data_IF_576956048100
#
_entry.id   IF_576956048100
#
_cell.length_a   1.000
_cell.length_b   1.000
_cell.length_c   1.000
_cell.angle_alpha   90.00
_cell.angle_beta   90.00
_cell.angle_gamma   90.00
#
_symmetry.space_group_name_H-M   'P 1'
#
loop_
_entity.id
_entity.type
_entity.pdbx_description
1 polymer ?
#
# COMPACT_ATOMS: atom_id res chain seq x y z
N UNK A 1 28.39 6.91 5.91
CA UNK A 1 27.96 6.21 6.94
C UNK A 1 26.10 5.84 6.47
N UNK A 2 25.85 4.92 5.71
CA UNK A 2 24.23 4.89 5.02
C UNK A 2 23.84 4.67 6.92
N UNK A 3 22.75 5.24 7.37
CA UNK A 3 21.95 4.58 8.39
C UNK A 3 20.97 3.38 8.51
N UNK A 4 21.17 2.33 8.65
CA UNK A 4 20.85 0.89 8.31
C UNK A 4 19.68 1.10 9.47
N UNK A 5 18.46 1.86 9.04
CA UNK A 5 17.31 1.35 9.90
C UNK A 5 16.79 0.28 9.69
N UNK A 6 16.57 -0.60 10.72
CA UNK A 6 15.83 -1.35 10.82
C UNK A 6 13.97 -1.38 10.50
N UNK A 7 13.85 -2.38 9.03
CA UNK A 7 12.59 -2.13 8.88
C UNK A 7 11.78 -2.06 9.78
N UNK A 8 11.10 -1.26 9.72
CA UNK A 8 9.62 -0.85 10.86
C UNK A 8 8.90 -2.37 10.62
N UNK A 9 8.60 -2.37 12.50
CA UNK A 9 8.13 -3.70 12.72
C UNK A 9 6.30 -3.73 12.07
N UNK A 10 5.79 -2.94 11.41
CA UNK A 10 4.47 -3.06 10.19
C UNK A 10 4.76 -2.37 9.36
N UNK A 11 4.38 -3.26 8.11
CA UNK A 11 4.49 -3.03 7.20
C UNK A 11 4.19 -4.75 6.54
N UNK A 12 3.60 -4.28 4.85
CA UNK A 12 3.52 -5.20 3.80
C UNK A 12 3.54 -5.11 2.82
N UNK A 13 3.82 -6.05 2.13
CA UNK A 13 4.44 -6.24 0.62
C UNK A 13 2.95 -6.74 -0.47
N UNK A 14 2.91 -6.00 -0.83
CA UNK A 14 1.77 -6.37 -2.36
C UNK A 14 2.69 -6.45 -3.82
N UNK A 15 1.80 -7.82 -4.32
CA UNK A 15 2.52 -7.90 -5.45
C UNK A 15 1.68 -7.24 -6.31
N UNK A 16 2.15 -7.01 -7.76
CA UNK A 16 1.41 -6.08 -8.76
C UNK A 16 0.90 -7.10 -9.67
N UNK A 17 -0.49 -7.16 -10.13
CA UNK A 17 -1.02 -8.20 -10.35
C UNK A 17 -0.90 -8.36 -11.84
N UNK A 18 -0.16 -6.81 -12.73
CA UNK A 18 -0.23 -7.27 -13.97
C UNK A 18 1.01 -8.04 -14.30
N UNK A 19 2.45 -7.85 -13.34
CA UNK A 19 3.56 -8.33 -13.62
C UNK A 19 4.05 -8.66 -12.57
N UNK A 20 4.80 -10.47 -12.45
CA UNK A 20 5.60 -10.62 -11.45
C UNK A 20 6.65 -9.90 -10.96
N UNK A 21 7.46 -9.04 -11.63
CA UNK A 21 8.62 -8.23 -11.61
C UNK A 21 8.32 -6.88 -11.10
N UNK A 22 6.89 -6.41 -10.10
CA UNK A 22 6.67 -5.41 -9.36
C UNK A 22 6.55 -5.84 -8.73
N UNK A 23 6.70 -4.95 -7.22
CA UNK A 23 5.95 -5.39 -5.61
C UNK A 23 5.76 -3.78 -5.00
N UNK A 24 4.38 -3.25 -4.74
CA UNK A 24 4.47 -2.34 -3.46
C UNK A 24 4.74 -2.40 -2.16
N UNK A 25 5.64 -2.18 -1.72
CA UNK A 25 5.59 -1.81 -0.53
C UNK A 25 5.30 -1.10 0.84
N UNK A 26 4.38 -1.71 1.62
CA UNK A 26 4.18 -0.57 2.85
C UNK A 26 5.17 -0.58 4.05
N UNK A 27 5.45 -0.06 4.46
CA UNK A 27 5.98 0.28 5.85
C UNK A 27 5.70 1.94 6.11
N UNK A 28 5.52 1.67 7.84
CA UNK A 28 5.43 2.82 9.01
C UNK A 28 6.52 3.07 9.77
N UNK A 29 6.65 4.43 9.56
CA UNK A 29 7.82 5.48 10.05
C UNK A 29 6.89 5.88 11.36
N UNK A 30 7.17 6.45 12.53
CA UNK A 30 6.48 6.28 13.97
C UNK A 30 7.29 7.77 14.20
N UNK A 31 8.56 7.99 13.69
CA UNK A 31 8.95 9.48 13.83
C UNK A 31 8.34 10.77 13.34
N UNK A 32 8.62 11.59 13.91
CA UNK A 32 8.19 12.92 13.42
C UNK A 32 6.43 13.01 13.44
N UNK A 33 5.30 12.53 14.11
CA UNK A 33 4.12 12.29 13.69
C UNK A 33 3.60 11.35 13.19
N UNK A 34 4.39 10.30 12.32
CA UNK A 34 4.08 9.05 12.25
C UNK A 34 3.66 9.14 10.65
N UNK A 35 3.91 8.27 9.86
CA UNK A 35 3.74 8.05 8.29
C UNK A 35 3.79 6.92 8.03
N UNK A 36 3.23 6.74 7.20
CA UNK A 36 3.31 5.42 5.98
C UNK A 36 4.06 5.55 4.30
N UNK A 37 4.97 5.02 4.41
CA UNK A 37 6.30 5.10 3.13
C UNK A 37 5.46 3.77 1.90
N UNK A 38 4.99 4.23 0.89
CA UNK A 38 4.27 3.26 -0.27
C UNK A 38 5.75 2.95 -1.05
N UNK A 39 6.46 2.54 -1.62
CA UNK A 39 6.94 2.03 -2.43
C UNK A 39 6.91 1.05 -3.63
N UNK A 40 7.28 1.17 -4.53
CA UNK A 40 7.24 0.44 -5.82
C UNK A 40 8.68 0.34 -5.92
N UNK A 41 8.68 -0.96 -5.84
CA UNK A 41 9.74 -2.02 -6.25
C UNK A 41 9.87 -2.52 -7.60
N UNK A 42 10.81 -2.66 -8.24
CA UNK A 42 11.23 -3.32 -9.70
C UNK A 42 12.55 -4.39 -9.75
N UNK A 43 12.68 -5.34 -9.97
CA UNK A 43 14.10 -6.12 -10.02
C UNK A 43 14.78 -5.79 -8.37
N UNK A 44 14.19 -5.60 -7.55
CA UNK A 44 15.20 -5.56 -6.33
C UNK A 44 15.72 -3.80 -6.25
N UNK A 45 14.87 -3.05 -6.89
CA UNK A 45 15.48 -1.47 -7.26
C UNK A 45 14.16 -0.40 -6.64
N UNK A 46 14.24 -0.13 -5.76
CA UNK A 46 12.89 0.97 -5.40
C UNK A 46 13.45 2.08 -6.38
N UNK A 47 12.34 2.13 -7.06
CA UNK A 47 11.44 2.98 -8.67
C UNK A 47 10.67 4.44 -8.11
N UNK A 48 9.83 4.18 -7.39
CA UNK A 48 9.18 5.02 -6.87
C UNK A 48 8.86 5.08 -5.06
N UNK A 49 8.52 6.11 -4.46
CA UNK A 49 8.48 6.50 -3.09
C UNK A 49 7.22 7.46 -2.89
N UNK A 50 6.65 7.14 -2.44
CA UNK A 50 5.00 8.01 -1.65
C UNK A 50 5.04 8.41 0.22
N UNK A 51 4.92 9.56 0.37
CA UNK A 51 5.05 9.06 2.13
C UNK A 51 3.23 9.55 2.34
N UNK A 52 2.63 9.16 3.42
CA UNK A 52 1.21 9.67 3.34
C UNK A 52 1.30 9.98 4.89
N UNK A 53 1.08 10.86 5.60
CA UNK A 53 0.80 11.41 6.78
C UNK A 53 -0.41 10.73 7.69
N UNK A 54 0.12 10.61 8.57
CA UNK A 54 -0.87 9.80 9.55
C UNK A 54 -2.67 9.96 9.87
N UNK A 55 -2.01 11.84 9.64
CA UNK A 55 -4.02 12.09 8.94
C UNK A 55 -4.52 11.59 7.94
N UNK A 56 -3.85 11.26 6.89
CA UNK A 56 -4.67 10.90 5.69
C UNK A 56 -5.06 9.58 5.57
N UNK A 57 -4.58 8.56 6.22
CA UNK A 57 -4.79 6.94 6.32
C UNK A 57 -5.97 6.68 6.66
N UNK A 58 -7.05 7.50 7.59
CA UNK A 58 -8.27 7.26 7.00
C UNK A 58 -9.33 6.83 6.33
N UNK A 59 -8.86 8.59 5.58
CA UNK A 59 -9.42 8.10 3.79
C UNK A 59 -9.02 7.31 3.27
N UNK A 60 -7.55 7.10 3.14
CA UNK A 60 -7.10 5.86 2.21
C UNK A 60 -7.64 4.52 2.88
N UNK A 61 -7.76 4.37 3.64
CA UNK A 61 -8.54 2.84 4.30
C UNK A 61 -10.14 3.03 3.93
N UNK A 62 -11.12 4.22 3.95
CA UNK A 62 -12.42 4.44 3.56
C UNK A 62 -12.35 4.36 2.50
N UNK A 63 -11.64 4.94 1.65
CA UNK A 63 -11.52 4.77 0.04
C UNK A 63 -11.41 3.26 -0.59
N UNK A 64 -10.45 2.33 0.13
CA UNK A 64 -10.29 1.53 -0.04
C UNK A 64 -11.57 -0.03 0.16
N UNK A 65 -11.76 0.11 1.10
CA UNK A 65 -13.23 0.20 1.77
C UNK A 65 -14.33 -0.05 1.14
N UNK A 66 -14.90 0.80 0.96
CA UNK A 66 -16.03 1.40 -0.43
C UNK A 66 -15.57 0.88 -1.94
N UNK A 67 -14.24 1.04 -2.52
CA UNK A 67 -14.41 0.50 -3.83
C UNK A 67 -14.01 -1.19 -3.62
N UNK A 68 -13.57 -2.04 -2.73
CA UNK A 68 -14.29 -3.27 -2.22
C UNK A 68 -15.09 -3.49 -1.99
N UNK A 69 -16.12 -2.75 -1.44
CA UNK A 69 -17.81 -2.95 -0.95
C UNK A 69 -18.95 -3.05 -2.67
N UNK A 70 -18.00 -1.71 -4.01
CA UNK A 70 -18.54 -1.77 -5.12
C UNK A 70 -18.64 -3.08 -5.89
N UNK A 71 -17.17 -3.00 -5.81
CA UNK A 71 -16.94 -4.24 -6.50
C UNK A 71 -17.72 -5.26 -6.38
N UNK A 72 -17.86 -5.81 -4.82
CA UNK A 72 -18.41 -6.88 -4.52
C UNK A 72 -19.91 -7.23 -5.08
N UNK A 73 -20.47 -6.22 -5.08
CA UNK A 73 -22.03 -5.35 -5.46
C UNK A 73 -22.43 -5.77 -7.07
N UNK A 74 -20.90 -5.33 -7.63
CA UNK A 74 -21.06 -5.48 -9.12
C UNK A 74 -20.70 -7.36 -9.03
N UNK A 75 -20.48 -7.92 -8.71
CA UNK A 75 -20.23 -9.36 -8.90
C UNK A 75 -21.41 -9.67 -8.53
N UNK A 76 -22.44 -9.30 -7.31
CA UNK A 76 -23.56 -10.16 -7.24
C UNK A 76 -24.25 -10.33 -8.18
N UNK A 77 -24.42 -8.73 -8.95
CA UNK A 77 -25.75 -8.10 -9.89
C UNK A 77 -25.27 -9.05 -11.17
N UNK A 78 -24.04 -9.32 -11.31
CA UNK A 78 -23.47 -10.02 -12.69
C UNK A 78 -23.99 -11.74 -12.87
N UNK A 79 -23.70 -12.28 -11.42
CA UNK A 79 -24.46 -13.57 -11.31
C UNK A 79 -25.30 -13.83 -10.94
N UNK A 80 -26.19 -13.28 -10.94
CA UNK A 80 -27.44 -13.10 -10.74
C UNK A 80 -28.62 -12.78 -12.47
N UNK A 81 -27.89 -12.99 -12.89
CA UNK A 81 -27.94 -12.56 -14.62
C UNK A 81 -27.77 -14.15 -15.78
#
# INVERSE_FOLDING_TARGET
MADIHALPAHGDVFLDARDDGRAMRLSWHTEAGGMAVLSIWRAGTCVSTFQLGREDIPDLIDTLVRGLAEDQAQHRTGQAS
#
